data_IF_532489242379
#
_entry.id   IF_532489242379
#
_cell.length_a   1.000
_cell.length_b   1.000
_cell.length_c   1.000
_cell.angle_alpha   90.00
_cell.angle_beta   90.00
_cell.angle_gamma   90.00
#
_symmetry.space_group_name_H-M   'P 1'
#
loop_
_entity.id
_entity.type
_entity.pdbx_description
1 polymer ?
#
# COMPACT_ATOMS: atom_id res chain seq x y z
N UNK A 1 -25.74 -2.22 37.18
CA UNK A 1 -25.30 -2.31 35.79
C UNK A 1 -23.53 -1.53 35.43
N UNK A 2 -22.92 -1.71 34.89
CA UNK A 2 -21.50 -2.08 34.54
C UNK A 2 -21.45 -0.25 33.96
N UNK A 3 -20.95 0.90 34.67
CA UNK A 3 -20.63 1.30 34.15
C UNK A 3 -19.93 2.03 32.59
N UNK A 4 -19.07 0.99 32.64
CA UNK A 4 -18.25 1.45 30.68
C UNK A 4 -19.58 0.75 29.77
N UNK A 5 -20.37 -0.29 30.14
CA UNK A 5 -21.66 -1.03 29.58
C UNK A 5 -22.77 0.53 29.49
N UNK A 6 -22.75 1.54 30.19
CA UNK A 6 -23.60 2.38 29.92
C UNK A 6 -22.84 3.60 29.05
N UNK A 7 -21.72 3.96 29.72
CA UNK A 7 -20.85 4.88 28.27
C UNK A 7 -21.28 4.52 27.29
N UNK A 8 -21.02 3.01 27.07
CA UNK A 8 -20.91 3.06 25.35
C UNK A 8 -22.18 3.14 24.96
N UNK A 9 -23.14 2.54 25.23
CA UNK A 9 -24.79 2.43 25.30
C UNK A 9 -24.89 4.26 25.28
N UNK A 10 -24.45 4.99 25.96
CA UNK A 10 -24.86 6.75 25.88
C UNK A 10 -24.16 6.89 24.50
N UNK A 11 -22.70 6.39 23.78
CA UNK A 11 -22.03 6.78 22.30
C UNK A 11 -23.15 5.91 21.34
N UNK A 12 -23.43 5.25 21.45
CA UNK A 12 -24.12 4.25 20.10
C UNK A 12 -25.75 5.21 20.04
N UNK A 13 -25.82 5.94 21.19
CA UNK A 13 -27.36 7.03 20.73
C UNK A 13 -26.65 8.50 20.23
N UNK A 14 -25.47 8.92 19.82
CA UNK A 14 -25.01 10.00 19.11
C UNK A 14 -24.76 9.96 17.85
N UNK A 15 -24.97 10.96 16.91
CA UNK A 15 -23.92 10.71 15.16
C UNK A 15 -22.46 10.78 15.45
N UNK A 16 -22.28 10.63 14.30
CA UNK A 16 -20.85 10.20 14.63
C UNK A 16 -19.57 11.14 14.62
N UNK A 17 -20.24 12.29 14.24
CA UNK A 17 -19.17 13.57 14.52
C UNK A 17 -19.59 13.88 16.32
N UNK A 18 -20.59 14.00 16.82
CA UNK A 18 -20.78 13.71 18.04
C UNK A 18 -19.99 12.79 19.01
N UNK A 19 -20.22 11.57 18.63
CA UNK A 19 -19.31 10.77 19.61
C UNK A 19 -17.85 11.09 18.83
N UNK A 20 -17.19 11.30 18.10
CA UNK A 20 -15.77 11.91 17.80
C UNK A 20 -15.56 12.74 18.99
N UNK A 21 -16.43 13.59 18.87
CA UNK A 21 -16.48 15.39 19.68
C UNK A 21 -15.74 14.60 21.47
N UNK A 22 -16.72 13.35 21.89
CA UNK A 22 -17.14 13.11 23.52
C UNK A 22 -15.66 12.03 23.35
N UNK A 23 -15.08 11.87 22.54
CA UNK A 23 -13.74 10.81 22.38
C UNK A 23 -12.74 11.67 22.74
N UNK A 24 -12.84 12.92 22.16
CA UNK A 24 -12.23 13.90 21.80
C UNK A 24 -11.70 14.55 23.37
N UNK A 25 -12.89 14.82 23.66
CA UNK A 25 -12.92 15.39 25.23
C UNK A 25 -12.45 14.38 25.86
N UNK A 26 -12.89 12.90 25.94
CA UNK A 26 -12.51 11.59 27.11
C UNK A 26 -10.59 11.46 27.06
N UNK A 27 -10.31 11.17 25.53
CA UNK A 27 -9.34 10.69 25.63
C UNK A 27 -8.20 11.96 25.16
N UNK A 28 -8.68 13.02 24.39
CA UNK A 28 -7.98 13.30 23.87
C UNK A 28 -7.16 13.25 22.09
N UNK A 29 -7.05 14.22 21.48
CA UNK A 29 -6.29 13.67 20.34
C UNK A 29 -5.03 13.40 19.99
N UNK A 30 -4.58 13.55 19.28
CA UNK A 30 -2.48 12.97 18.88
C UNK A 30 -1.71 14.23 18.78
N UNK A 31 -1.05 13.75 19.50
CA UNK A 31 0.22 15.28 19.53
C UNK A 31 0.77 15.32 18.51
N UNK A 32 1.07 13.86 17.95
CA UNK A 32 1.71 13.91 16.23
C UNK A 32 1.08 13.46 15.36
N UNK A 33 1.84 13.30 13.94
CA UNK A 33 0.99 13.24 12.80
C UNK A 33 1.23 11.24 12.75
N UNK A 34 -0.20 10.57 12.25
CA UNK A 34 -0.08 9.42 12.04
C UNK A 34 1.33 9.47 11.18
N UNK A 35 1.77 9.78 9.80
CA UNK A 35 2.70 9.50 9.02
C UNK A 35 3.52 11.04 8.64
N UNK A 36 4.89 10.73 8.37
CA UNK A 36 6.01 11.70 8.78
C UNK A 36 5.10 11.73 6.84
N UNK A 37 5.20 13.59 6.63
CA UNK A 37 4.45 14.44 5.64
C UNK A 37 5.84 13.93 4.42
N UNK A 38 7.37 14.00 4.71
CA UNK A 38 8.51 13.74 3.88
C UNK A 38 8.02 12.69 2.92
N UNK A 39 8.20 11.56 3.95
CA UNK A 39 7.86 10.39 3.45
C UNK A 39 6.79 9.77 2.95
N UNK A 40 5.35 10.28 3.43
CA UNK A 40 4.55 10.16 2.51
C UNK A 40 4.24 10.33 1.37
N UNK A 41 4.91 11.98 1.03
CA UNK A 41 5.14 12.11 -0.50
C UNK A 41 6.02 11.75 -1.66
N UNK A 42 7.26 10.69 -0.93
CA UNK A 42 8.21 10.22 -1.87
C UNK A 42 7.52 8.67 -1.58
N UNK A 43 6.48 8.12 -0.67
CA UNK A 43 5.77 6.56 -0.41
C UNK A 43 4.60 7.26 -2.34
N UNK A 44 4.35 8.21 -2.14
CA UNK A 44 3.20 8.63 -3.12
C UNK A 44 3.76 8.84 -5.06
N UNK A 45 5.02 8.83 -5.03
CA UNK A 45 5.84 9.08 -5.68
C UNK A 45 6.34 7.68 -6.46
N UNK A 46 5.98 6.73 -5.33
CA UNK A 46 6.39 5.02 -5.55
C UNK A 46 8.19 5.30 -5.39
N UNK A 47 8.87 6.13 -4.67
CA UNK A 47 10.37 6.22 -4.60
C UNK A 47 10.69 5.50 -3.00
N UNK A 48 9.55 4.84 -2.08
CA UNK A 48 9.68 4.11 -1.48
C UNK A 48 8.77 3.09 -1.06
N UNK A 49 9.31 2.16 -0.15
CA UNK A 49 7.88 0.50 -0.10
C UNK A 49 7.14 1.01 1.51
N UNK A 50 7.24 2.14 1.79
CA UNK A 50 6.93 2.26 3.42
C UNK A 50 7.01 3.36 4.23
N UNK A 51 6.14 3.75 4.17
CA UNK A 51 6.13 5.40 4.85
C UNK A 51 6.21 5.31 6.42
N UNK A 52 7.01 6.14 6.86
CA UNK A 52 7.56 6.48 8.42
C UNK A 52 6.18 7.17 8.78
N UNK A 53 6.24 6.16 10.12
CA UNK A 53 4.79 6.73 11.11
C UNK A 53 5.59 7.74 11.95
N UNK A 54 4.68 8.48 12.08
CA UNK A 54 4.38 9.69 13.57
C UNK A 54 4.51 8.72 14.69
N UNK A 55 5.00 9.23 16.32
CA UNK A 55 4.87 8.87 17.11
C UNK A 55 3.62 9.51 18.02
N UNK A 56 2.36 8.78 17.17
CA UNK A 56 1.19 9.08 17.63
C UNK A 56 0.73 7.94 18.76
N UNK A 57 1.08 6.36 18.58
CA UNK A 57 0.43 5.16 19.29
C UNK A 57 0.42 5.86 20.48
N UNK A 58 -0.91 5.22 21.17
CA UNK A 58 -1.20 5.41 22.60
C UNK A 58 -1.90 4.45 22.73
N UNK A 59 -1.10 2.86 22.04
CA UNK A 59 -1.51 1.54 22.46
C UNK A 59 -0.76 1.27 23.98
N UNK A 60 -0.20 1.45 24.62
CA UNK A 60 0.53 1.62 26.13
C UNK A 60 -0.54 1.80 26.83
N UNK A 61 -1.76 3.43 26.75
CA UNK A 61 -2.53 3.24 27.64
C UNK A 61 -4.08 2.24 27.11
N UNK A 62 -3.52 1.15 26.38
CA UNK A 62 -5.20 0.58 25.24
C UNK A 62 -6.14 1.21 24.77
N UNK A 63 -5.31 2.19 24.15
CA UNK A 63 -6.41 3.10 23.11
C UNK A 63 -5.41 3.16 21.80
N UNK A 64 -6.66 2.61 20.55
CA UNK A 64 -6.55 2.66 19.31
C UNK A 64 -6.76 4.08 19.15
N UNK A 65 -5.77 4.44 17.57
CA UNK A 65 -5.76 5.32 17.00
C UNK A 65 -6.81 5.20 15.66
N UNK A 66 -8.07 6.13 15.92
CA UNK A 66 -8.88 6.16 14.66
C UNK A 66 -8.64 7.71 14.07
N UNK A 67 -8.66 7.76 12.66
CA UNK A 67 -9.22 8.69 11.57
C UNK A 67 -10.58 9.22 11.93
N UNK A 68 -10.04 10.58 11.69
CA UNK A 68 -11.75 11.09 11.58
C UNK A 68 -12.62 10.69 10.32
N UNK A 69 -11.45 10.82 9.13
CA UNK A 69 -12.51 11.07 7.75
C UNK A 69 -12.75 9.99 7.35
N UNK A 70 -12.78 8.71 8.17
CA UNK A 70 -13.43 7.51 7.86
C UNK A 70 -14.69 7.15 7.56
N UNK A 71 -15.32 8.23 8.24
CA UNK A 71 -16.57 8.26 7.45
C UNK A 71 -16.50 8.65 5.72
N UNK A 72 -15.57 9.35 5.25
CA UNK A 72 -15.53 9.64 4.02
C UNK A 72 -14.75 8.64 2.49
N UNK A 73 -13.50 8.27 3.38
CA UNK A 73 -12.41 8.01 3.17
C UNK A 73 -12.35 6.22 3.71
N UNK A 74 -11.92 5.26 2.38
CA UNK A 74 -11.71 3.71 2.53
C UNK A 74 -10.62 3.73 3.28
N UNK A 75 -10.03 3.33 4.15
CA UNK A 75 -8.77 2.03 4.61
C UNK A 75 -7.56 3.39 4.81
N UNK A 76 -7.75 4.53 5.58
CA UNK A 76 -6.97 5.33 5.15
C UNK A 76 -5.73 5.26 6.03
N UNK A 77 -5.85 3.89 6.74
CA UNK A 77 -4.07 3.49 7.22
C UNK A 77 -3.79 2.28 6.20
N UNK A 78 -4.12 1.85 5.23
CA UNK A 78 -3.75 1.17 4.07
C UNK A 78 -3.06 1.68 3.04
N UNK A 79 -1.81 1.37 3.09
CA UNK A 79 -0.80 1.84 1.70
C UNK A 79 -1.38 1.68 0.46
N UNK A 80 -2.09 0.29 0.11
CA UNK A 80 -2.66 0.16 -1.33
C UNK A 80 -3.60 0.78 -1.53
N UNK A 81 -4.54 1.40 -0.31
CA UNK A 81 -5.72 2.16 -0.51
C UNK A 81 -4.81 3.38 -0.85
N UNK A 82 -4.18 4.38 -0.17
CA UNK A 82 -3.55 5.31 -0.46
C UNK A 82 -2.82 5.59 -1.53
N UNK A 83 -1.92 5.02 -2.52
CA UNK A 83 -1.35 4.92 -3.17
C UNK A 83 -2.41 5.06 -4.72
N UNK A 84 -3.29 3.68 -4.31
CA UNK A 84 -4.60 3.65 -4.80
C UNK A 84 -5.78 4.89 -5.48
N UNK A 85 -5.46 5.55 -4.00
CA UNK A 85 -6.70 6.92 -4.31
C UNK A 85 -6.04 8.21 -4.45
N UNK A 86 -4.70 7.93 -3.90
CA UNK A 86 -3.75 9.17 -3.52
C UNK A 86 -4.50 10.25 -2.75
N UNK A 87 -4.84 9.63 -1.43
CA UNK A 87 -4.92 10.87 -0.44
C UNK A 87 -4.31 11.63 0.33
N UNK A 88 -4.59 12.71 0.44
CA UNK A 88 -3.75 13.97 0.48
C UNK A 88 -3.86 13.57 2.16
N UNK A 89 -2.16 14.42 2.21
CA UNK A 89 -1.67 14.37 4.16
C UNK A 89 -2.13 14.54 4.91
N UNK A 90 -3.10 15.63 4.36
CA UNK A 90 -3.89 16.68 5.60
C UNK A 90 -5.05 15.34 6.21
N UNK A 91 -5.14 14.48 5.47
CA UNK A 91 -6.05 13.51 6.75
C UNK A 91 -5.47 12.27 7.77
N UNK A 92 -3.97 12.77 7.68
CA UNK A 92 -3.15 11.98 8.50
C UNK A 92 -2.53 13.25 9.47
N UNK A 93 -3.11 14.16 9.57
CA UNK A 93 -2.78 15.18 10.27
C UNK A 93 -2.82 15.03 11.99
N UNK A 94 -2.30 15.50 12.86
CA UNK A 94 -2.59 14.84 14.27
C UNK A 94 -4.23 15.63 14.54
N UNK A 95 -4.83 16.54 14.15
CA UNK A 95 -5.68 16.78 14.31
C UNK A 95 -7.14 16.64 13.96
N UNK A 96 -7.05 15.36 12.72
CA UNK A 96 -7.18 14.23 12.42
C UNK A 96 -7.76 13.06 13.00
N UNK A 97 -7.15 13.14 14.20
CA UNK A 97 -7.18 11.83 14.68
C UNK A 97 -7.29 11.79 16.18
N UNK A 98 -8.17 10.85 16.19
CA UNK A 98 -9.04 10.55 17.63
C UNK A 98 -8.61 9.34 18.65
N UNK A 99 -8.37 9.35 19.83
CA UNK A 99 -8.12 7.66 20.33
C UNK A 99 -9.55 7.25 20.91
N UNK A 100 -9.50 5.95 20.89
CA UNK A 100 -10.48 5.11 21.17
C UNK A 100 -10.47 3.90 22.34
N UNK A 101 -11.22 3.24 23.47
CA UNK A 101 -10.86 2.05 22.80
C UNK A 101 -11.67 1.17 22.39
N UNK A 102 -11.67 -0.32 22.28
CA UNK A 102 -11.48 -1.19 21.47
C UNK A 102 -13.65 -1.00 21.32
N UNK A 103 -14.01 -1.14 21.80
CA UNK A 103 -15.78 -1.02 21.92
C UNK A 103 -16.01 0.37 21.29
N UNK A 104 -15.48 1.51 21.46
CA UNK A 104 -15.48 2.75 21.23
C UNK A 104 -15.46 2.76 20.07
N UNK A 105 -14.18 2.18 19.27
CA UNK A 105 -13.52 1.71 17.85
C UNK A 105 -14.46 1.08 17.24
N UNK A 106 -15.29 0.38 17.87
CA UNK A 106 -16.67 -0.68 17.18
C UNK A 106 -17.64 0.07 16.79
N UNK A 107 -18.18 1.13 17.65
CA UNK A 107 -18.65 1.67 17.53
C UNK A 107 -19.10 2.96 16.65
N UNK A 108 -17.75 3.86 16.55
CA UNK A 108 -17.19 4.42 15.55
C UNK A 108 -18.06 4.14 13.90
N UNK A 109 -17.20 3.11 13.97
CA UNK A 109 -17.01 1.94 12.44
C UNK A 109 -18.86 1.54 12.24
N UNK A 110 -19.31 1.62 13.02
CA UNK A 110 -20.84 1.37 13.71
C UNK A 110 -21.91 2.71 12.66
N UNK A 111 -21.57 3.75 13.71
CA UNK A 111 -21.74 4.79 13.27
C UNK A 111 -21.68 5.18 12.29
N UNK A 112 -20.58 5.34 11.36
CA UNK A 112 -19.85 5.64 10.43
C UNK A 112 -21.02 4.69 9.43
N UNK A 113 -21.08 3.70 9.36
CA UNK A 113 -21.85 2.41 8.47
C UNK A 113 -23.40 2.96 8.30
N UNK A 114 -23.97 3.51 9.70
CA UNK A 114 -25.43 3.75 9.69
C UNK A 114 -25.50 4.99 8.91
N UNK A 115 -24.71 6.11 9.13
CA UNK A 115 -24.69 7.31 8.27
C UNK A 115 -24.24 7.46 6.91
N UNK A 116 -23.68 6.63 6.52
CA UNK A 116 -23.28 5.96 5.20
C UNK A 116 -24.04 5.11 4.46
N UNK A 117 -24.93 4.83 5.14
CA UNK A 117 -25.62 3.63 4.61
C UNK A 117 -24.78 2.54 4.15
N UNK A 118 -23.66 2.13 4.89
CA UNK A 118 -22.58 1.39 4.70
C UNK A 118 -21.72 1.53 3.38
N UNK A 119 -21.53 2.77 2.79
CA UNK A 119 -20.50 2.60 1.78
C UNK A 119 -18.80 3.22 2.47
N UNK A 120 -18.85 2.96 4.16
CA UNK A 120 -17.93 3.61 4.53
C UNK A 120 -18.22 2.63 6.32
N UNK A 121 -17.26 2.73 7.51
CA UNK A 121 -17.17 1.93 8.45
C UNK A 121 -17.32 0.74 8.26
N UNK A 122 -18.21 -0.33 7.68
CA UNK A 122 -18.11 -1.53 7.56
C UNK A 122 -17.48 -2.40 7.41
N UNK A 123 -16.19 -2.03 6.24
CA UNK A 123 -14.85 -2.90 6.15
C UNK A 123 -14.17 -3.10 7.15
N UNK A 124 -14.31 -2.13 8.41
CA UNK A 124 -13.21 -1.53 9.86
C UNK A 124 -13.84 -2.63 10.72
N UNK A 125 -15.35 -2.29 10.82
CA UNK A 125 -15.92 -3.22 11.72
C UNK A 125 -16.02 -5.24 11.44
N UNK A 126 -16.31 -5.05 9.87
CA UNK A 126 -16.67 -6.31 9.95
C UNK A 126 -15.25 -7.57 10.40
N UNK A 127 -13.83 -6.64 9.26
CA UNK A 127 -13.14 -7.46 9.04
C UNK A 127 -11.83 -7.73 10.17
N UNK A 128 -11.67 -6.44 11.44
CA UNK A 128 -10.92 -6.36 12.26
C UNK A 128 -11.63 -6.28 13.53
N UNK A 129 -12.62 -5.46 14.14
CA UNK A 129 -12.91 -5.15 15.32
C UNK A 129 -13.48 -5.90 15.97
N UNK A 130 -15.07 -6.57 14.94
CA UNK A 130 -15.91 -7.60 15.41
C UNK A 130 -14.85 -8.43 15.61
N UNK A 131 -14.68 -9.24 14.76
CA UNK A 131 -13.48 -10.44 15.04
C UNK A 131 -12.91 -10.71 16.74
N UNK A 132 -11.96 -9.33 16.98
CA UNK A 132 -11.20 -9.13 17.61
C UNK A 132 -12.39 -9.39 18.97
N UNK A 133 -13.12 -8.25 19.07
CA UNK A 133 -14.24 -8.35 20.09
C UNK A 133 -14.61 -10.05 20.31
N UNK A 134 -15.05 -10.65 19.23
CA UNK A 134 -16.26 -12.46 19.56
C UNK A 134 -14.85 -12.92 20.49
N UNK A 135 -13.19 -12.89 19.07
CA UNK A 135 -12.32 -13.96 19.96
C UNK A 135 -11.97 -13.49 21.81
N UNK A 136 -11.73 -12.33 21.91
CA UNK A 136 -11.74 -11.84 23.16
C UNK A 136 -12.42 -11.81 24.04
N UNK A 137 -13.49 -11.24 24.13
CA UNK A 137 -14.79 -11.44 25.01
C UNK A 137 -15.90 -11.92 25.05
N UNK A 138 -15.97 -12.20 24.16
CA UNK A 138 -17.55 -13.87 23.90
C UNK A 138 -16.89 -14.99 23.79
N UNK A 139 -15.45 -15.34 23.42
CA UNK A 139 -14.62 -16.45 23.16
C UNK A 139 -13.86 -16.64 24.11
N UNK A 140 -14.06 -15.81 25.24
CA UNK A 140 -12.72 -15.45 26.25
C UNK A 140 -11.28 -15.85 25.90
N UNK A 141 -10.71 -15.31 25.07
CA UNK A 141 -9.60 -15.89 24.96
C UNK A 141 -8.76 -14.53 24.39
N UNK A 142 -8.31 -14.42 26.16
CA UNK A 142 -6.67 -13.08 26.23
C UNK A 142 -5.75 -13.34 25.10
N UNK A 143 -5.81 -11.63 24.66
CA UNK A 143 -4.25 -11.81 23.76
C UNK A 143 -3.16 -12.22 24.62
N UNK A 144 -2.17 -13.42 24.35
CA UNK A 144 -1.03 -13.50 25.15
C UNK A 144 0.47 -12.95 24.75
N UNK A 145 0.00 -12.78 23.53
CA UNK A 145 1.72 -12.38 23.00
C UNK A 145 2.22 -11.08 22.75
N UNK A 146 1.51 -10.03 22.65
CA UNK A 146 1.57 -8.77 22.35
C UNK A 146 1.18 -7.95 23.61
N UNK A 147 2.15 -6.86 24.40
CA UNK A 147 2.01 -6.52 25.29
C UNK A 147 0.65 -5.59 25.19
N UNK A 148 0.75 -4.49 23.59
CA UNK A 148 -0.36 -3.90 24.00
C UNK A 148 -1.57 -3.97 23.38
N UNK A 149 -1.92 -5.71 23.09
CA UNK A 149 -2.93 -6.58 22.89
C UNK A 149 -3.33 -6.47 24.27
N UNK A 150 -2.84 -6.58 25.40
CA UNK A 150 -3.24 -6.89 26.35
C UNK A 150 -4.28 -5.49 27.17
N UNK A 151 -3.15 -4.10 26.74
CA UNK A 151 -3.56 -3.46 27.36
C UNK A 151 -4.99 -2.89 26.89
N UNK A 152 -4.98 -2.75 25.62
CA UNK A 152 -6.30 -2.86 24.72
C UNK A 152 -6.93 -3.65 25.33
N UNK A 153 -7.04 -4.75 25.52
CA UNK A 153 -7.94 -5.57 26.18
C UNK A 153 -8.34 -5.61 27.60
N UNK A 154 -7.20 -5.14 28.11
CA UNK A 154 -7.99 -4.86 29.78
C UNK A 154 -9.09 -3.18 30.15
N UNK A 155 -8.19 -2.51 28.99
CA UNK A 155 -9.20 -1.26 28.98
C UNK A 155 -10.41 -1.45 29.03
N UNK A 156 -10.72 -1.89 28.00
CA UNK A 156 -12.14 -2.23 27.02
C UNK A 156 -12.74 -3.14 27.82
N UNK A 157 -12.03 -4.06 28.74
CA UNK A 157 -13.13 -5.08 29.29
C UNK A 157 -14.49 -5.08 29.82
N UNK A 158 -15.42 -5.84 29.46
CA UNK A 158 -16.53 -6.79 29.69
C UNK A 158 -16.78 -7.51 29.44
N UNK A 159 -17.82 -7.87 30.51
CA UNK A 159 -17.91 -9.55 30.44
C UNK A 159 -18.61 -10.69 29.21
N UNK A 160 -18.96 -11.35 29.25
CA UNK A 160 -19.26 -11.73 27.95
C UNK A 160 -20.37 -11.46 27.74
N UNK A 161 -21.54 -11.58 28.23
CA UNK A 161 -23.17 -11.31 28.93
C UNK A 161 -23.31 -9.63 28.04
N UNK A 162 -22.17 -8.86 29.16
CA UNK A 162 -22.59 -7.25 28.62
C UNK A 162 -21.80 -7.42 27.48
N UNK A 163 -21.35 -7.77 26.75
CA UNK A 163 -20.42 -8.12 25.80
C UNK A 163 -21.45 -8.55 24.75
N UNK A 164 -22.32 -9.19 24.67
CA UNK A 164 -23.57 -9.82 23.79
C UNK A 164 -24.56 -8.71 24.04
N UNK A 165 -24.64 -8.00 24.95
CA UNK A 165 -25.62 -6.87 24.99
C UNK A 165 -25.35 -5.78 24.50
N UNK A 166 -23.89 -5.66 24.80
CA UNK A 166 -23.70 -4.09 23.50
C UNK A 166 -23.47 -4.51 22.14
N UNK A 167 -23.37 -5.43 21.69
CA UNK A 167 -23.03 -6.32 20.21
C UNK A 167 -24.66 -5.90 19.14
N UNK A 168 -25.56 -6.82 20.39
CA UNK A 168 -27.45 -6.54 19.91
C UNK A 168 -27.46 -5.10 19.82
N UNK A 169 -27.05 -4.55 20.65
CA UNK A 169 -27.47 -2.35 20.42
C UNK A 169 -26.71 -1.96 19.31
N UNK A 170 -25.46 -2.13 19.00
CA UNK A 170 -24.58 -1.81 18.20
C UNK A 170 -25.09 -2.49 16.35
N UNK A 171 -25.64 -3.77 16.73
CA UNK A 171 -26.42 -4.46 15.28
C UNK A 171 -26.99 -3.59 14.74
N UNK A 172 -27.79 -2.89 15.91
CA UNK A 172 -29.08 -1.95 15.09
C UNK A 172 -28.98 -0.73 14.61
N UNK A 173 -27.50 -0.42 14.58
CA UNK A 173 -27.36 0.65 14.17
C UNK A 173 -26.89 0.45 12.79
N UNK A 174 -26.76 -0.95 12.23
CA UNK A 174 -26.03 -1.33 10.46
C UNK A 174 -26.81 -0.75 9.71
N UNK A 175 -27.14 -1.01 9.07
CA UNK A 175 -27.90 -0.60 7.37
C UNK A 175 -28.87 -1.87 7.77
N UNK A 176 -30.27 -1.90 7.52
CA UNK A 176 -31.25 -3.27 7.45
C UNK A 176 -30.86 -4.19 6.94
N UNK A 177 -29.94 -3.76 5.43
CA UNK A 177 -29.48 -5.17 4.48
C UNK A 177 -27.99 -5.91 5.68
N UNK A 178 -27.90 -5.20 6.41
CA UNK A 178 -26.36 -6.05 7.12
C UNK A 178 -27.51 -6.49 8.78
N UNK A 179 -28.11 -5.04 9.24
CA UNK A 179 -29.74 -6.42 9.81
C UNK A 179 -29.80 -7.51 9.58
N UNK A 180 -29.98 -8.69 10.38
CA UNK A 180 -30.83 -9.39 10.16
C UNK A 180 -30.20 -10.50 8.89
N UNK A 181 -28.89 -10.92 8.80
CA UNK A 181 -28.45 -12.29 8.63
C UNK A 181 -28.55 -12.98 10.11
N UNK A 182 -29.97 -13.58 10.01
CA UNK A 182 -30.03 -15.07 10.89
C UNK A 182 -28.70 -15.52 11.02
N UNK A 183 -28.25 -15.60 12.03
CA UNK A 183 -26.56 -15.78 12.33
C UNK A 183 -25.65 -15.17 11.94
N UNK A 184 -25.07 -13.90 12.65
CA UNK A 184 -24.07 -13.26 12.58
C UNK A 184 -22.75 -14.58 12.48
N UNK A 185 -22.89 -15.59 12.02
CA UNK A 185 -21.98 -16.69 12.20
C UNK A 185 -20.44 -16.31 12.87
N UNK A 186 -20.54 -16.90 13.83
CA UNK A 186 -19.29 -16.98 14.75
C UNK A 186 -18.27 -17.94 14.07
N UNK A 187 -17.53 -17.34 13.23
CA UNK A 187 -16.61 -17.88 11.67
C UNK A 187 -15.90 -18.01 13.01
N UNK A 188 -15.05 -18.92 13.43
CA UNK A 188 -14.01 -19.62 14.66
C UNK A 188 -12.87 -18.76 13.59
N UNK A 189 -11.88 -18.02 14.79
CA UNK A 189 -10.96 -17.19 14.31
C UNK A 189 -10.05 -17.76 13.71
N UNK A 190 -9.90 -19.69 13.92
CA UNK A 190 -9.14 -20.57 12.83
C UNK A 190 -9.62 -19.96 11.48
N UNK A 191 -10.65 -20.18 11.24
CA UNK A 191 -11.50 -20.27 9.83
C UNK A 191 -11.34 -18.64 9.24
N UNK A 192 -11.03 -17.76 10.09
CA UNK A 192 -10.94 -16.25 9.54
C UNK A 192 -9.47 -16.05 8.93
N UNK A 193 -8.70 -16.67 9.79
CA UNK A 193 -7.12 -16.94 9.70
C UNK A 193 -7.10 -17.66 8.45
N UNK A 194 -7.23 -18.35 8.34
CA UNK A 194 -7.54 -19.41 6.85
C UNK A 194 -7.84 -18.84 5.81
N UNK A 195 -9.10 -17.73 5.98
CA UNK A 195 -9.64 -17.33 4.70
C UNK A 195 -8.47 -16.09 4.11
N UNK A 196 -7.99 -15.23 5.71
CA UNK A 196 -6.66 -14.43 5.64
C UNK A 196 -5.52 -15.08 5.06
N UNK A 197 -5.07 -16.08 4.85
CA UNK A 197 -4.05 -16.80 4.73
C UNK A 197 -4.37 -17.37 3.34
N UNK A 198 -5.04 -17.49 2.87
CA UNK A 198 -5.88 -18.09 1.57
C UNK A 198 -5.62 -17.14 0.65
N UNK A 199 -6.50 -15.77 1.03
CA UNK A 199 -6.76 -14.52 0.31
C UNK A 199 -5.33 -13.94 0.48
N UNK A 200 -4.40 -13.82 1.53
CA UNK A 200 -2.87 -13.33 1.40
C UNK A 200 -2.19 -14.34 0.04
N UNK A 201 -2.38 -15.54 0.12
CA UNK A 201 -1.53 -16.13 -1.26
C UNK A 201 -2.23 -15.88 -2.52
N UNK A 202 -3.35 -16.17 -2.69
CA UNK A 202 -4.36 -15.37 -3.78
C UNK A 202 -3.51 -14.17 -4.37
N UNK A 203 -3.12 -12.89 -3.62
CA UNK A 203 -2.54 -11.84 -3.87
C UNK A 203 -1.74 -11.83 -4.20
N UNK A 204 -0.85 -12.50 -3.37
CA UNK A 204 0.98 -12.99 -3.80
C UNK A 204 0.64 -13.61 -5.20
N UNK A 205 -0.10 -14.78 -5.50
CA UNK A 205 -0.33 -15.22 -7.02
C UNK A 205 -0.39 -14.42 -8.14
N UNK A 206 -1.31 -13.68 -7.89
CA UNK A 206 -2.19 -12.19 -9.07
C UNK A 206 -0.80 -11.43 -8.57
N UNK A 207 -0.40 -10.86 -7.98
CA UNK A 207 1.15 -10.30 -8.29
C UNK A 207 2.24 -10.99 -9.00
N UNK A 208 2.45 -12.24 -8.86
CA UNK A 208 3.47 -12.78 -9.12
C UNK A 208 3.31 -13.16 -10.99
N UNK A 209 1.55 -12.94 -11.29
CA UNK A 209 1.38 -13.54 -12.71
C UNK A 209 1.00 -11.97 -13.46
N UNK A 210 0.77 -10.86 -12.05
CA UNK A 210 1.02 -9.17 -12.98
C UNK A 210 2.54 -9.09 -12.92
N UNK A 211 3.04 -9.27 -12.47
CA UNK A 211 4.83 -9.39 -12.50
C UNK A 211 5.55 -9.76 -14.01
N UNK A 212 5.08 -10.75 -13.96
CA UNK A 212 5.13 -11.97 -15.52
C UNK A 212 5.09 -11.16 -16.48
N UNK A 213 3.29 -11.15 -16.21
CA UNK A 213 2.81 -10.67 -17.55
C UNK A 213 3.55 -9.25 -17.77
N UNK A 214 4.21 -8.43 -17.21
CA UNK A 214 4.67 -7.21 -16.84
C UNK A 214 6.14 -7.31 -17.87
N UNK A 215 6.92 -8.26 -17.65
CA UNK A 215 8.49 -8.96 -18.07
C UNK A 215 8.07 -9.56 -19.52
N UNK A 216 7.08 -10.38 -19.68
CA UNK A 216 6.66 -10.66 -21.11
C UNK A 216 6.13 -9.39 -21.90
N UNK A 217 5.60 -8.71 -20.97
CA UNK A 217 4.94 -6.94 -21.89
C UNK A 217 6.64 -6.35 -22.16
N UNK A 218 7.85 -6.12 -21.29
CA UNK A 218 8.80 -5.35 -21.54
C UNK A 218 9.79 -6.25 -22.71
N UNK A 219 9.77 -7.34 -22.70
CA UNK A 219 10.53 -8.56 -23.72
C UNK A 219 9.46 -8.18 -25.18
N UNK A 220 8.93 -8.08 -25.33
CA UNK A 220 7.92 -7.62 -26.21
C UNK A 220 8.31 -6.48 -27.15
N UNK A 221 8.33 -5.26 -26.28
CA UNK A 221 8.48 -4.19 -26.63
C UNK A 221 9.74 -4.06 -27.16
N UNK A 222 11.01 -4.94 -26.21
CA UNK A 222 12.40 -4.95 -26.18
C UNK A 222 12.42 -5.60 -28.17
N UNK A 223 11.55 -6.55 -28.18
CA UNK A 223 12.17 -7.20 -29.42
C UNK A 223 11.69 -6.27 -30.63
N UNK A 224 9.87 -5.74 -30.41
CA UNK A 224 10.01 -4.73 -31.33
C UNK A 224 10.51 -3.59 -31.72
N UNK A 225 11.57 -3.02 -30.91
CA UNK A 225 12.47 -2.06 -30.62
C UNK A 225 13.43 -2.69 -31.32
N UNK A 226 14.08 -3.73 -31.26
CA UNK A 226 15.47 -4.31 -31.71
C UNK A 226 15.42 -4.05 -33.36
N UNK A 227 13.83 -4.81 -33.96
CA UNK A 227 13.34 -4.71 -35.19
C UNK A 227 13.52 -3.76 -35.83
N UNK A 228 13.02 -2.78 -35.34
CA UNK A 228 12.50 -0.98 -35.77
C UNK A 228 14.40 -0.35 -35.91
N UNK A 229 15.04 -0.95 -35.20
CA UNK A 229 16.67 -0.55 -34.86
C UNK A 229 17.44 -1.33 -36.12
N UNK A 230 17.14 -2.60 -36.58
CA UNK A 230 18.00 -3.69 -37.66
C UNK A 230 17.24 -3.06 -38.88
N UNK A 231 15.83 -2.49 -38.98
CA UNK A 231 15.43 -1.56 -39.91
C UNK A 231 16.21 -0.66 -40.65
N UNK A 232 16.72 0.18 -39.80
CA UNK A 232 17.38 1.38 -39.67
C UNK A 232 18.73 1.07 -40.04
N UNK A 233 19.08 0.12 -39.35
CA UNK A 233 20.77 -0.37 -39.62
C UNK A 233 20.44 -1.91 -39.67
N UNK A 234 20.42 -2.12 -41.10
CA UNK A 234 20.67 -3.94 -41.19
C UNK A 234 21.92 -4.68 -41.04
N UNK A 235 22.75 -4.13 -41.25
CA UNK A 235 24.43 -5.06 -40.96
C UNK A 235 24.37 -5.06 -39.27
N UNK A 236 23.60 -4.26 -38.28
CA UNK A 236 24.15 -4.29 -37.05
C UNK A 236 23.93 -5.37 -36.53
N UNK A 237 22.84 -6.16 -36.99
CA UNK A 237 22.31 -7.73 -36.54
C UNK A 237 23.74 -8.63 -36.80
N UNK A 238 24.41 -8.65 -37.72
CA UNK A 238 25.55 -9.18 -37.61
C UNK A 238 26.87 -9.20 -36.85
N UNK A 239 26.57 -7.86 -36.23
CA UNK A 239 27.97 -7.78 -35.47
C UNK A 239 27.16 -7.89 -33.91
N UNK A 240 26.32 -8.30 -33.48
CA UNK A 240 25.68 -8.44 -32.21
C UNK A 240 25.27 -7.15 -31.52
N UNK A 241 24.99 -6.11 -32.75
CA UNK A 241 24.98 -4.30 -31.86
C UNK A 241 23.29 -4.25 -32.15
N UNK A 242 22.54 -3.97 -31.08
CA UNK A 242 21.40 -3.78 -30.62
C UNK A 242 21.47 -2.35 -30.28
N UNK A 243 19.60 -2.06 -30.33
CA UNK A 243 19.38 -0.70 -29.60
C UNK A 243 20.29 0.09 -28.73
N UNK A 244 20.11 -1.04 -27.35
CA UNK A 244 20.22 -0.70 -26.53
C UNK A 244 21.91 -1.72 -25.63
N UNK A 245 22.60 -1.71 -26.66
CA UNK A 245 23.84 -1.80 -26.60
C UNK A 245 24.74 -0.50 -26.04
N UNK A 246 25.71 -1.00 -25.45
CA UNK A 246 26.20 -0.28 -25.22
C UNK A 246 27.15 0.71 -25.87
N UNK A 247 27.40 2.57 -25.16
CA UNK A 247 28.49 3.30 -26.35
C UNK A 247 29.66 2.54 -26.10
N UNK A 248 30.10 2.26 -24.89
CA UNK A 248 31.85 1.24 -25.08
C UNK A 248 31.32 0.31 -25.95
N UNK A 249 30.50 -0.58 -26.55
CA UNK A 249 30.50 -1.71 -27.57
C UNK A 249 30.46 -1.10 -28.77
N UNK A 250 29.91 -0.08 -29.19
CA UNK A 250 29.87 0.77 -30.15
C UNK A 250 31.16 1.35 -30.36
N UNK A 251 31.68 2.38 -29.29
CA UNK A 251 32.73 2.98 -29.78
C UNK A 251 34.25 1.72 -29.84
N UNK A 252 34.09 0.67 -29.41
CA UNK A 252 34.62 -0.17 -29.12
C UNK A 252 34.69 -0.93 -30.83
N UNK A 253 34.28 -1.11 -31.42
CA UNK A 253 33.54 -1.81 -32.92
C UNK A 253 34.01 -0.51 -33.86
N UNK A 254 33.75 0.77 -33.33
CA UNK A 254 34.46 1.79 -34.11
C UNK A 254 35.75 2.19 -34.11
N UNK A 255 36.55 1.91 -33.54
CA UNK A 255 38.09 1.86 -33.25
C UNK A 255 38.11 0.63 -33.94
N UNK A 256 37.83 -0.64 -33.69
CA UNK A 256 38.64 -1.77 -34.89
C UNK A 256 38.36 -1.72 -36.41
N UNK A 257 37.60 -0.81 -36.42
CA UNK A 257 37.01 -0.22 -38.07
C UNK A 257 37.54 1.15 -38.56
N UNK A 258 37.88 2.04 -37.94
CA UNK A 258 38.25 3.50 -38.07
C UNK A 258 38.99 3.86 -37.96
N UNK A 259 38.86 4.06 -36.43
CA UNK A 259 39.95 4.51 -35.60
C UNK A 259 41.37 4.02 -35.00
N UNK A 260 41.85 2.56 -35.52
CA UNK A 260 42.82 2.11 -34.77
C UNK A 260 44.24 2.59 -35.11
N UNK A 261 44.55 3.07 -36.10
CA UNK A 261 46.14 4.15 -36.46
C UNK A 261 45.40 5.83 -35.99
N UNK A 262 44.47 5.77 -35.51
CA UNK A 262 44.34 7.36 -34.92
C UNK A 262 44.42 7.44 -33.69
N UNK A 263 44.22 6.48 -32.74
CA UNK A 263 44.12 6.46 -31.74
C UNK A 263 45.30 5.03 -30.52
N UNK A 264 45.62 5.60 -30.07
CA UNK A 264 46.74 4.60 -29.44
C UNK A 264 45.74 3.37 -28.46
N UNK A 265 44.75 3.61 -28.06
CA UNK A 265 43.86 1.99 -27.82
C UNK A 265 42.14 2.18 -27.52
N UNK A 266 41.11 2.11 -27.52
CA UNK A 266 40.03 2.01 -27.34
C UNK A 266 39.61 3.20 -26.31
N UNK A 267 40.37 3.16 -25.17
CA UNK A 267 40.10 3.95 -23.91
C UNK A 267 40.39 5.24 -24.77
N UNK A 268 41.30 5.67 -25.26
CA UNK A 268 41.72 6.67 -25.87
C UNK A 268 40.52 7.39 -26.63
N UNK A 269 39.87 6.93 -27.51
CA UNK A 269 38.85 7.28 -28.01
C UNK A 269 37.72 7.03 -27.33
N UNK A 270 37.17 6.06 -26.33
CA UNK A 270 36.37 6.09 -26.02
C UNK A 270 36.10 7.80 -24.95
N UNK A 271 37.29 8.86 -24.28
CA UNK A 271 37.67 9.41 -23.72
C UNK A 271 37.38 10.48 -24.87
N UNK A 272 38.03 11.11 -26.08
CA UNK A 272 37.61 11.33 -27.02
C UNK A 272 35.94 11.69 -27.76
N UNK A 273 35.53 10.75 -28.03
CA UNK A 273 34.08 10.51 -28.09
C UNK A 273 33.13 10.61 -26.99
N UNK A 274 33.58 11.28 -25.86
CA UNK A 274 33.00 11.09 -24.13
C UNK A 274 31.36 12.17 -24.61
N UNK A 275 32.03 13.58 -25.61
CA UNK A 275 30.79 14.95 -25.68
C UNK A 275 30.23 14.21 -26.84
N UNK A 276 30.39 13.49 -27.90
CA UNK A 276 29.08 13.29 -28.88
C UNK A 276 28.16 12.29 -28.45
N UNK A 277 26.73 12.19 -29.24
CA UNK A 277 25.84 11.21 -28.13
C UNK A 277 25.84 10.01 -29.39
N UNK A 278 24.96 9.50 -28.10
CA UNK A 278 25.29 7.84 -28.94
C UNK A 278 24.49 7.65 -30.45
N UNK A 279 23.52 8.45 -31.06
CA UNK A 279 22.86 8.26 -32.49
C UNK A 279 24.14 8.29 -33.27
N UNK A 280 24.65 9.53 -33.27
CA UNK A 280 25.64 10.05 -33.77
C UNK A 280 26.90 9.00 -34.01
N UNK A 281 26.88 7.98 -32.79
CA UNK A 281 28.29 7.46 -33.13
C UNK A 281 27.44 6.14 -33.43
N UNK A 282 26.40 5.80 -33.50
CA UNK A 282 25.78 4.48 -34.56
C UNK A 282 25.84 4.83 -35.96
N UNK A 283 25.19 6.01 -36.27
CA UNK A 283 25.59 6.49 -38.04
C UNK A 283 27.01 6.78 -37.99
N UNK A 284 28.20 6.87 -37.72
CA UNK A 284 29.37 6.75 -37.88
C UNK A 284 29.80 4.98 -38.15
N UNK A 285 29.34 4.13 -37.04
CA UNK A 285 29.35 3.08 -36.73
C UNK A 285 29.41 2.36 -38.53
N UNK A 286 27.82 2.49 -38.73
CA UNK A 286 26.94 2.01 -39.58
C UNK A 286 27.72 2.62 -41.06
N UNK A 287 27.80 3.74 -41.43
CA UNK A 287 28.72 4.38 -42.30
C UNK A 287 30.26 3.69 -42.61
N UNK A 288 31.08 3.53 -41.91
CA UNK A 288 32.43 2.62 -41.58
C UNK A 288 32.28 1.39 -42.11
N UNK A 289 30.90 0.60 -42.00
CA UNK A 289 30.95 -0.70 -42.32
C UNK A 289 30.61 -0.71 -43.79
N UNK A 290 29.73 0.27 -44.48
CA UNK A 290 28.98 0.56 -45.33
C UNK A 290 30.64 0.37 -46.05
N UNK A 291 31.27 1.67 -45.87
CA UNK A 291 32.58 1.47 -46.34
C UNK A 291 33.36 0.27 -46.62
N UNK A 292 33.58 -0.29 -45.71
CA UNK A 292 34.68 -1.64 -45.62
C UNK A 292 33.41 -2.33 -46.63
N UNK A 293 32.40 -2.50 -46.95
CA UNK A 293 31.99 -3.16 -47.62
C UNK A 293 32.28 -2.72 -49.00
N UNK A 294 32.01 -1.91 -49.18
CA UNK A 294 32.42 -0.80 -51.09
C UNK A 294 33.67 -1.45 -51.11
N UNK A 295 34.90 -1.31 -50.41
CA UNK A 295 35.84 -1.85 -50.94
C UNK A 295 36.51 -3.04 -50.73
N UNK A 296 35.60 -4.37 -50.57
CA UNK A 296 35.38 -5.86 -50.40
C UNK A 296 35.11 -6.25 -51.84
N UNK A 297 34.34 -5.01 -52.29
CA UNK A 297 33.54 -6.18 -53.62
C UNK A 297 34.51 -5.52 -55.23
#
# INVERSE_FOLDING_TARGET
MNEKLNDYNDLVNLSYDEAVHRLLHKHGGSNDDYYREKSYDRFLKKEIKSITKGKYARTAEGLFCHHVAEDRYLNLANKEFIIKYKYPFTLHTKDKLVFCDLFEHLILHALIAKETNGEFGLPGYLTYIYPMIIEWYVGQRKPQKKEWMKNCHERAYLNPEETKQLLRTIDLLLPLRFQNKKEIVYVPPEEIRKRMIENKKKREKEYEEAMENRRLQEIKKREERTKDFYREYPDFEKLDITFDSSRKKIIAKLYDLDYSTEFQNKKELEKAMKPVIKDTLLEQLYSAILREKNQSG
#
